data_IF_269299251101
#
_entry.id   IF_269299251101
#
_cell.length_a   1.000
_cell.length_b   1.000
_cell.length_c   1.000
_cell.angle_alpha   90.00
_cell.angle_beta   90.00
_cell.angle_gamma   90.00
#
_symmetry.space_group_name_H-M   'P 1'
#
loop_
_entity.id
_entity.type
_entity.pdbx_description
1 polymer ?
#
# COMPACT_ATOMS: atom_id res chain seq x y z
N UNK A 1 -25.04 -15.06 20.81
CA UNK A 1 -24.46 -14.23 20.00
C UNK A 1 -23.83 -13.03 21.42
N UNK A 2 -22.72 -12.90 20.42
CA UNK A 2 -21.90 -12.31 21.62
C UNK A 2 -22.14 -10.97 21.59
N UNK A 3 -22.25 -10.36 22.91
CA UNK A 3 -23.21 -9.07 23.78
C UNK A 3 -21.98 -7.88 22.81
N UNK A 4 -20.56 -7.98 21.88
CA UNK A 4 -20.09 -7.10 21.38
C UNK A 4 -20.80 -7.30 19.60
N UNK A 5 -21.22 -8.10 18.96
CA UNK A 5 -21.74 -8.89 17.86
C UNK A 5 -22.98 -8.34 17.95
N UNK A 6 -23.91 -8.23 18.84
CA UNK A 6 -24.92 -7.60 19.31
C UNK A 6 -25.09 -6.04 18.72
N UNK A 7 -24.34 -5.23 20.11
CA UNK A 7 -23.85 -4.14 19.80
C UNK A 7 -23.33 -3.34 18.22
N UNK A 8 -22.40 -4.25 17.64
CA UNK A 8 -21.78 -3.85 16.52
C UNK A 8 -22.85 -4.11 15.39
N UNK A 9 -23.90 -4.96 15.27
CA UNK A 9 -24.65 -5.32 14.49
C UNK A 9 -26.17 -4.04 14.66
N UNK A 10 -26.50 -3.56 15.46
CA UNK A 10 -27.45 -2.47 16.19
C UNK A 10 -27.04 -1.18 15.87
N UNK A 11 -25.69 -0.59 16.20
CA UNK A 11 -25.42 0.37 16.20
C UNK A 11 -24.30 0.99 15.23
N UNK A 12 -23.48 -0.39 14.42
CA UNK A 12 -22.43 0.06 13.53
C UNK A 12 -22.75 -0.76 12.67
N UNK A 13 -23.80 -0.78 11.83
CA UNK A 13 -24.24 -2.13 10.82
C UNK A 13 -22.60 -2.81 9.94
N UNK A 14 -22.18 -1.40 9.08
CA UNK A 14 -21.20 -1.13 8.02
C UNK A 14 -20.15 -1.96 9.21
N UNK A 15 -19.21 -1.64 10.09
CA UNK A 15 -18.32 -2.43 10.91
C UNK A 15 -18.58 -3.56 11.42
N UNK A 16 -20.17 -3.71 11.59
CA UNK A 16 -20.14 -5.57 12.31
C UNK A 16 -19.95 -6.34 10.32
N UNK A 17 -20.62 -5.19 8.97
CA UNK A 17 -20.29 -6.55 8.07
C UNK A 17 -19.22 -6.60 7.69
N UNK A 18 -18.37 -6.05 7.41
CA UNK A 18 -16.80 -5.60 7.09
C UNK A 18 -15.97 -6.87 7.97
N UNK A 19 -16.79 -6.52 9.08
CA UNK A 19 -15.85 -7.47 10.46
C UNK A 19 -14.65 -6.79 10.92
N UNK A 20 -14.86 -5.37 10.52
CA UNK A 20 -13.60 -4.68 11.32
C UNK A 20 -13.03 -4.60 12.34
N UNK A 21 -13.45 -4.80 13.59
CA UNK A 21 -12.97 -4.88 14.96
C UNK A 21 -12.21 -6.18 14.83
N UNK A 22 -13.32 -7.47 14.46
CA UNK A 22 -12.01 -8.67 14.24
C UNK A 22 -10.90 -8.67 13.50
N UNK A 23 -11.00 -8.21 12.71
CA UNK A 23 -9.90 -8.20 11.78
C UNK A 23 -8.58 -7.09 11.96
N UNK A 24 -8.98 -6.19 12.86
CA UNK A 24 -8.38 -5.48 13.09
C UNK A 24 -7.25 -6.32 14.45
N UNK A 25 -8.03 -6.67 15.24
CA UNK A 25 -7.45 -7.33 16.53
C UNK A 25 -6.74 -8.37 16.15
N UNK A 26 -7.03 -9.02 15.36
CA UNK A 26 -6.41 -10.50 14.68
C UNK A 26 -5.07 -10.02 14.27
N UNK A 27 -5.23 -8.96 13.28
CA UNK A 27 -4.07 -8.36 12.93
C UNK A 27 -2.83 -7.98 13.54
N UNK A 28 -3.71 -6.73 14.70
CA UNK A 28 -2.89 -6.64 15.64
C UNK A 28 -2.14 -7.58 16.59
N UNK A 29 -2.62 -8.58 17.06
CA UNK A 29 -2.17 -10.12 17.63
C UNK A 29 -0.70 -10.01 16.77
N UNK A 30 -0.99 -10.49 15.64
CA UNK A 30 0.01 -10.69 14.38
C UNK A 30 1.21 -9.74 14.53
N UNK A 31 0.78 -9.09 14.36
CA UNK A 31 1.44 -7.50 14.62
C UNK A 31 2.60 -7.81 16.07
N UNK A 32 2.00 -7.71 17.33
CA UNK A 32 2.79 -8.26 18.57
C UNK A 32 3.61 -9.64 18.03
N UNK A 33 3.54 -10.67 17.60
CA UNK A 33 4.06 -11.74 17.05
C UNK A 33 5.62 -10.92 16.09
N UNK A 34 5.50 -10.46 15.23
CA UNK A 34 6.56 -9.68 13.99
C UNK A 34 7.16 -9.77 14.90
N UNK A 35 6.44 -8.44 16.01
CA UNK A 35 7.52 -7.52 17.14
C UNK A 35 8.58 -8.61 17.67
N UNK A 36 7.54 -9.47 18.37
CA UNK A 36 8.63 -10.42 18.93
C UNK A 36 10.12 -10.97 18.38
N UNK A 37 9.17 -11.46 17.09
CA UNK A 37 10.30 -11.96 16.31
C UNK A 37 11.46 -11.36 16.02
N UNK A 38 10.95 -9.97 15.40
CA UNK A 38 12.24 -9.26 15.14
C UNK A 38 12.87 -8.82 16.58
N UNK A 39 12.16 -8.59 17.31
CA UNK A 39 13.16 -8.09 18.76
C UNK A 39 14.27 -9.61 19.47
N UNK A 40 13.55 -10.93 19.10
CA UNK A 40 14.74 -11.83 19.31
C UNK A 40 15.57 -12.53 17.86
N UNK A 41 15.43 -12.03 16.54
CA UNK A 41 16.31 -12.10 15.28
C UNK A 41 17.09 -11.47 15.31
N UNK A 42 17.93 -10.56 16.02
CA UNK A 42 19.16 -10.25 16.17
C UNK A 42 20.33 -11.10 16.67
N UNK A 43 21.28 -11.87 15.99
CA UNK A 43 22.21 -12.21 15.93
C UNK A 43 23.90 -11.43 16.33
N UNK A 44 24.06 -11.28 17.44
CA UNK A 44 25.43 -10.54 17.95
C UNK A 44 26.35 -11.03 17.14
N UNK A 45 26.30 -11.94 16.87
CA UNK A 45 28.06 -12.19 16.10
C UNK A 45 27.65 -11.65 14.68
N UNK A 46 26.93 -12.19 14.43
CA UNK A 46 26.70 -11.65 12.48
C UNK A 46 26.76 -9.96 12.60
N UNK A 47 26.53 -9.07 13.72
CA UNK A 47 26.40 -7.67 13.11
C UNK A 47 28.04 -7.33 13.95
N UNK A 48 28.90 -8.23 14.52
CA UNK A 48 30.55 -7.76 14.70
C UNK A 48 31.10 -8.15 13.25
N UNK A 49 31.02 -9.07 13.13
CA UNK A 49 31.84 -10.05 11.79
C UNK A 49 31.06 -9.90 10.40
N UNK A 50 30.22 -9.33 10.10
CA UNK A 50 29.34 -9.04 8.53
C UNK A 50 28.29 -7.80 8.45
N UNK A 51 27.99 -6.68 7.18
CA UNK A 51 27.27 -5.72 6.99
C UNK A 51 25.72 -6.94 7.64
N UNK A 52 25.28 -6.22 8.56
CA UNK A 52 23.85 -6.81 8.94
C UNK A 52 22.74 -5.34 8.51
N UNK A 53 21.61 -6.03 8.28
CA UNK A 53 20.49 -4.94 7.43
C UNK A 53 18.80 -5.59 8.02
N UNK A 54 18.64 -5.04 9.03
CA UNK A 54 16.92 -5.58 9.08
C UNK A 54 16.28 -5.90 7.92
N UNK A 55 16.24 -5.15 7.29
CA UNK A 55 15.50 -5.12 5.92
C UNK A 55 16.07 -6.63 5.43
N UNK A 56 17.06 -7.11 5.17
CA UNK A 56 17.77 -8.55 4.48
C UNK A 56 17.29 -9.57 5.35
N UNK A 57 17.56 -9.53 7.02
CA UNK A 57 17.01 -10.50 7.75
C UNK A 57 15.43 -10.66 8.10
N UNK A 58 15.00 -9.76 7.15
CA UNK A 58 13.27 -9.90 7.31
C UNK A 58 13.06 -10.77 5.70
N UNK A 59 13.74 -10.93 5.12
CA UNK A 59 13.35 -11.67 3.43
C UNK A 59 13.70 -12.82 3.83
N UNK A 60 14.12 -13.05 4.45
CA UNK A 60 14.46 -15.01 5.13
C UNK A 60 13.00 -15.49 5.41
N UNK A 61 13.07 -16.54 6.26
CA UNK A 61 11.93 -16.73 7.04
C UNK A 61 10.25 -16.07 7.31
N UNK A 62 10.76 -14.79 8.44
CA UNK A 62 10.02 -13.79 8.49
C UNK A 62 8.84 -13.64 7.14
N UNK A 63 9.63 -12.99 5.83
CA UNK A 63 8.66 -12.69 5.09
C UNK A 63 7.84 -13.99 4.56
N UNK A 64 8.21 -14.75 4.57
CA UNK A 64 7.12 -16.27 4.23
C UNK A 64 5.84 -16.32 5.12
N UNK A 65 6.31 -16.44 6.31
CA UNK A 65 5.88 -15.89 7.56
C UNK A 65 4.46 -15.29 7.60
N UNK A 66 5.15 -13.76 6.98
CA UNK A 66 4.38 -12.51 6.44
C UNK A 66 3.27 -13.23 5.45
N UNK A 67 3.71 -13.73 4.25
CA UNK A 67 2.96 -13.93 3.45
C UNK A 67 1.88 -15.26 3.69
N UNK A 68 1.97 -15.84 4.51
CA UNK A 68 1.48 -16.96 5.07
C UNK A 68 0.38 -16.37 5.62
N UNK A 69 0.58 -15.37 6.85
CA UNK A 69 -0.48 -15.18 7.77
C UNK A 69 -1.16 -13.68 7.17
N UNK A 70 -0.63 -12.72 6.00
CA UNK A 70 -1.65 -12.19 5.18
C UNK A 70 -2.76 -12.59 4.48
N UNK A 71 -2.14 -13.85 3.55
CA UNK A 71 -3.02 -14.75 2.83
C UNK A 71 -3.89 -15.13 3.51
N UNK A 72 -3.91 -15.80 4.74
CA UNK A 72 -5.00 -16.50 5.50
C UNK A 72 -5.67 -15.86 6.32
N UNK A 73 -5.39 -14.54 6.37
CA UNK A 73 -6.04 -13.56 7.28
C UNK A 73 -7.21 -12.40 6.07
N UNK A 74 -6.60 -12.19 5.34
CA UNK A 74 -7.14 -11.95 4.09
C UNK A 74 -8.61 -12.72 3.16
N UNK A 75 -8.04 -13.89 2.90
CA UNK A 75 -8.95 -14.95 1.98
C UNK A 75 -9.64 -15.47 3.68
N UNK A 76 -9.46 -15.53 4.28
CA UNK A 76 -10.84 -15.63 5.86
C UNK A 76 -11.33 -14.85 5.48
N UNK A 77 -11.14 -13.21 5.74
CA UNK A 77 -11.60 -12.34 5.87
C UNK A 77 -12.83 -12.38 4.40
N UNK A 78 -12.06 -12.58 2.97
CA UNK A 78 -12.66 -12.42 1.75
C UNK A 78 -13.80 -13.20 1.99
N UNK A 79 -13.86 -14.67 2.75
CA UNK A 79 -15.21 -15.22 2.37
C UNK A 79 -16.24 -15.11 3.84
N UNK A 80 -15.88 -14.31 4.35
CA UNK A 80 -16.89 -14.13 5.42
C UNK A 80 -17.53 -12.32 4.84
N UNK A 81 -16.77 -11.73 4.13
CA UNK A 81 -17.46 -10.65 3.46
C UNK A 81 -18.16 -11.14 2.32
N UNK A 82 -18.18 -12.51 1.72
CA UNK A 82 -18.70 -12.46 0.64
C UNK A 82 -19.88 -13.36 1.58
N UNK A 83 -20.46 -13.88 2.33
CA UNK A 83 -21.31 -14.43 2.77
C UNK A 83 -22.42 -13.29 3.29
N UNK A 84 -21.82 -12.14 3.85
CA UNK A 84 -22.63 -10.95 4.34
C UNK A 84 -22.81 -9.97 3.15
N UNK A 85 -23.38 -10.27 1.98
CA UNK A 85 -23.28 -9.27 1.06
C UNK A 85 -24.49 -8.14 0.81
N UNK A 86 -24.37 -6.73 1.95
CA UNK A 86 -25.28 -6.02 2.22
C UNK A 86 -25.49 -4.80 1.03
N UNK A 87 -24.79 -4.74 -0.12
CA UNK A 87 -25.39 -4.29 -1.67
C UNK A 87 -26.00 -5.33 -2.04
N UNK A 88 -26.47 -6.72 -2.28
CA UNK A 88 -27.45 -7.45 -2.87
C UNK A 88 -28.85 -7.29 -1.90
N UNK A 89 -28.81 -6.58 -1.13
CA UNK A 89 -29.83 -6.65 -0.52
C UNK A 89 -30.44 -4.90 -0.47
N UNK A 90 -31.82 -4.62 -0.19
CA UNK A 90 -32.50 -3.57 0.06
C UNK A 90 -32.24 -2.34 0.69
N UNK A 91 -30.51 -2.31 1.62
CA UNK A 91 -29.97 -1.82 2.58
C UNK A 91 -30.28 -0.48 1.99
N UNK A 92 -30.70 0.80 2.70
CA UNK A 92 -30.59 2.22 2.14
C UNK A 92 -28.70 2.57 2.43
N UNK A 93 -28.26 2.86 1.23
CA UNK A 93 -26.89 3.12 0.97
C UNK A 93 -26.77 4.32 1.09
N UNK A 94 -26.48 5.43 2.10
CA UNK A 94 -26.15 6.65 1.68
C UNK A 94 -24.49 6.51 0.81
N UNK A 95 -24.20 7.76 0.15
CA UNK A 95 -22.71 7.78 -0.41
C UNK A 95 -21.48 7.61 0.88
N UNK A 96 -21.58 8.01 2.21
CA UNK A 96 -20.54 8.24 3.41
C UNK A 96 -20.89 6.82 4.09
N UNK A 97 -22.18 5.76 3.75
CA UNK A 97 -21.44 4.77 3.85
C UNK A 97 -20.92 3.75 2.94
N UNK A 98 -20.86 3.94 1.71
CA UNK A 98 -20.08 3.81 1.21
C UNK A 98 -18.77 3.59 0.78
N UNK A 99 -18.39 5.32 1.16
CA UNK A 99 -17.11 5.58 1.05
C UNK A 99 -16.16 4.79 2.55
N UNK A 100 -16.93 5.40 3.74
CA UNK A 100 -16.80 4.50 4.85
C UNK A 100 -16.64 2.99 4.59
N UNK A 101 -17.14 1.79 3.75
CA UNK A 101 -16.28 1.01 3.39
C UNK A 101 -15.41 0.24 2.97
N UNK A 102 -15.31 1.16 1.90
CA UNK A 102 -13.57 1.37 0.67
C UNK A 102 -12.70 1.63 2.09
N UNK A 103 -13.05 2.68 3.09
CA UNK A 103 -11.95 3.01 3.76
C UNK A 103 -11.87 1.95 4.93
N UNK A 104 -12.88 0.75 5.29
CA UNK A 104 -12.66 -0.05 5.91
C UNK A 104 -11.89 -1.10 5.42
N UNK A 105 -12.25 -1.60 3.98
CA UNK A 105 -11.16 -2.28 3.04
C UNK A 105 -9.78 -2.00 3.14
N UNK A 106 -9.45 -0.82 3.13
CA UNK A 106 -7.96 -0.23 3.13
C UNK A 106 -7.34 -0.71 4.34
N UNK A 107 -8.19 -0.03 5.32
CA UNK A 107 -7.89 -0.28 6.51
C UNK A 107 -7.18 -1.44 7.42
N UNK A 108 -8.06 -2.71 6.55
CA UNK A 108 -8.05 -4.05 7.19
C UNK A 108 -6.84 -4.56 6.13
N UNK A 109 -7.07 -4.34 4.73
CA UNK A 109 -5.94 -5.03 3.90
C UNK A 109 -4.43 -3.95 3.88
N UNK A 110 -4.54 -3.18 4.53
CA UNK A 110 -2.98 -2.55 5.40
C UNK A 110 -2.48 -3.10 6.64
N UNK A 111 -3.35 -3.41 7.52
CA UNK A 111 -3.23 -4.02 8.68
C UNK A 111 -2.79 -4.99 8.71
N UNK A 112 -3.31 -5.85 7.25
CA UNK A 112 -3.27 -7.20 7.40
C UNK A 112 -1.57 -7.46 6.30
N UNK A 113 -1.29 -6.79 5.92
CA UNK A 113 0.17 -6.54 4.54
C UNK A 113 1.24 -6.13 5.42
N UNK A 114 1.12 -5.13 6.81
CA UNK A 114 1.92 -4.60 6.69
C UNK A 114 2.60 -5.20 8.19
N UNK A 115 3.33 -6.04 8.64
CA UNK A 115 3.55 -7.13 9.63
C UNK A 115 5.10 -6.75 9.90
N UNK A 116 5.61 -6.49 8.51
CA UNK A 116 7.30 -5.99 8.12
C UNK A 116 7.54 -4.85 8.98
N UNK A 117 6.60 -3.60 9.45
CA UNK A 117 6.57 -2.52 10.02
C UNK A 117 7.15 -2.97 11.59
N UNK A 118 6.14 -4.22 12.15
CA UNK A 118 6.26 -4.36 13.55
C UNK A 118 7.80 -5.19 14.01
N UNK A 119 8.34 -6.02 12.72
CA UNK A 119 9.58 -6.41 12.50
C UNK A 119 10.28 -5.71 12.71
N UNK A 120 10.45 -4.94 12.29
CA UNK A 120 11.86 -3.66 11.64
C UNK A 120 11.79 -3.02 13.61
N UNK A 121 10.52 -2.67 13.82
CA UNK A 121 10.51 -2.17 15.08
C UNK A 121 10.93 -2.81 16.25
N UNK A 122 10.45 -3.99 16.43
CA UNK A 122 10.95 -5.31 17.10
C UNK A 122 12.57 -5.30 17.34
N UNK A 123 13.06 -5.04 16.14
CA UNK A 123 14.29 -5.53 15.41
C UNK A 123 15.56 -4.50 16.25
N UNK A 124 14.60 -2.83 16.33
CA UNK A 124 15.45 -1.75 16.12
C UNK A 124 15.69 -1.97 17.82
N UNK A 125 14.16 -2.25 18.59
CA UNK A 125 14.63 -2.25 20.04
C UNK A 125 15.70 -3.11 20.69
N UNK A 126 15.47 -3.91 20.12
CA UNK A 126 16.72 -5.06 20.26
C UNK A 126 17.80 -4.69 20.22
N UNK A 127 18.20 -3.84 19.41
CA UNK A 127 19.82 -3.89 18.96
C UNK A 127 19.65 -2.14 20.03
N UNK A 128 18.64 -1.25 20.53
CA UNK A 128 18.74 0.02 20.97
C UNK A 128 19.08 -0.71 22.95
N UNK A 129 18.65 -1.74 23.22
CA UNK A 129 18.37 -2.27 24.32
C UNK A 129 20.09 -2.60 24.53
N UNK A 130 20.42 -3.58 23.84
CA UNK A 130 21.96 -3.92 23.80
C UNK A 130 23.00 -3.15 23.50
N UNK A 131 22.97 -1.74 22.72
CA UNK A 131 23.55 -1.39 22.21
C UNK A 131 23.34 0.40 22.40
N UNK A 132 23.48 0.86 23.61
CA UNK A 132 22.79 2.19 23.71
C UNK A 132 23.78 3.25 22.98
N UNK A 133 23.03 4.65 22.45
CA UNK A 133 23.37 5.41 21.70
C UNK A 133 24.92 5.53 22.20
N UNK A 134 24.85 6.24 23.65
CA UNK A 134 26.12 6.54 23.94
C UNK A 134 27.48 5.57 24.09
N UNK A 135 27.48 4.54 24.18
CA UNK A 135 28.04 3.39 24.03
C UNK A 135 28.53 3.12 22.58
N UNK A 136 28.14 3.37 21.19
CA UNK A 136 28.34 3.21 20.01
C UNK A 136 29.26 4.87 19.81
N UNK A 137 28.93 5.70 20.40
CA UNK A 137 29.52 7.04 20.36
C UNK A 137 31.28 7.00 21.13
N UNK A 138 30.89 6.28 22.12
CA UNK A 138 32.60 6.02 22.95
C UNK A 138 32.92 4.83 22.10
N UNK A 139 32.37 3.52 21.69
CA UNK A 139 33.44 3.14 20.69
C UNK A 139 33.39 3.63 19.35
N UNK A 140 33.12 4.43 18.65
CA UNK A 140 33.50 5.23 17.78
C UNK A 140 34.39 6.08 17.57
N UNK A 141 34.73 6.97 18.98
CA UNK A 141 34.87 7.71 18.71
C UNK A 141 36.44 7.14 19.26
N UNK A 142 36.72 5.89 20.45
CA UNK A 142 37.56 4.78 20.15
C UNK A 142 38.58 4.55 18.99
N UNK A 143 37.68 3.73 18.76
CA UNK A 143 37.81 3.52 16.70
C UNK A 143 38.89 4.36 16.11
N UNK A 144 37.76 5.33 15.95
CA UNK A 144 39.01 6.66 14.98
C UNK A 144 39.95 7.09 15.65
N UNK A 145 40.57 7.20 17.11
CA UNK A 145 42.10 7.25 17.56
C UNK A 145 42.96 6.11 17.10
N UNK A 146 42.16 4.66 17.33
CA UNK A 146 43.29 3.85 16.67
C UNK A 146 43.35 4.07 15.64
N UNK A 147 42.60 4.32 14.86
CA UNK A 147 42.65 4.43 12.95
C UNK A 147 43.72 5.67 12.54
N UNK A 148 43.91 6.56 13.94
CA UNK A 148 44.58 7.62 13.31
C UNK A 148 46.54 7.65 14.16
N UNK A 149 46.27 7.02 15.13
CA UNK A 149 47.41 6.09 15.47
C UNK A 149 48.31 4.62 14.27
N UNK A 150 47.35 4.62 13.96
CA UNK A 150 47.96 3.57 12.96
C UNK A 150 48.95 3.65 11.95
N UNK A 151 49.82 3.72 11.81
CA UNK A 151 51.20 4.24 10.52
C UNK A 151 50.70 4.26 9.30
N UNK A 152 50.78 4.49 8.35
CA UNK A 152 50.42 4.79 7.29
C UNK A 152 50.70 3.21 6.22
N UNK A 153 52.04 2.63 6.93
CA UNK A 153 52.68 1.54 6.08
C UNK A 153 52.22 0.05 6.94
N UNK A 154 51.43 0.11 7.73
CA UNK A 154 50.74 -0.68 8.65
C UNK A 154 49.09 -1.31 8.12
N UNK A 155 48.79 -1.60 6.90
CA UNK A 155 47.67 -1.58 6.05
C UNK A 155 47.44 -3.05 6.43
N UNK A 156 46.88 -3.47 7.81
CA UNK A 156 46.84 -5.20 8.04
C UNK A 156 45.70 -5.51 7.10
N UNK A 157 46.28 -6.55 6.55
CA UNK A 157 45.52 -7.28 5.38
C UNK A 157 43.92 -8.44 6.15
N UNK A 158 43.43 -7.65 7.53
CA UNK A 158 42.18 -8.41 7.93
C UNK A 158 40.85 -7.14 7.71
N UNK A 159 40.21 -7.83 6.75
CA UNK A 159 39.09 -6.95 6.39
C UNK A 159 37.86 -6.48 7.76
N UNK A 160 38.37 -5.41 8.21
CA UNK A 160 37.61 -4.94 8.78
C UNK A 160 37.08 -4.83 10.37
N UNK A 161 37.81 -4.88 10.92
CA UNK A 161 37.35 -5.23 12.72
C UNK A 161 36.54 -5.31 13.49
N UNK A 162 36.17 -6.13 14.22
CA UNK A 162 34.43 -6.50 14.98
C UNK A 162 33.99 -5.05 15.21
N UNK A 163 34.22 -4.07 15.66
CA UNK A 163 33.84 -2.87 16.41
C UNK A 163 33.56 -1.61 14.53
N UNK A 164 34.20 -2.04 14.23
CA UNK A 164 33.71 -1.52 12.44
C UNK A 164 32.38 -1.78 12.24
N UNK A 165 32.12 -3.04 12.03
CA UNK A 165 30.88 -3.81 11.62
C UNK A 165 29.90 -3.59 12.67
N UNK A 166 29.96 -3.52 13.86
CA UNK A 166 29.02 -3.04 15.14
C UNK A 166 28.65 -1.79 14.88
N UNK A 167 29.53 -1.09 14.85
CA UNK A 167 28.86 0.49 14.69
C UNK A 167 28.46 1.23 13.46
N UNK A 168 28.87 0.27 12.60
CA UNK A 168 28.53 0.62 11.06
C UNK A 168 26.54 -0.26 11.08
N UNK A 169 26.67 -1.36 11.39
CA UNK A 169 25.45 -2.27 11.61
C UNK A 169 24.18 -1.15 12.56
N UNK A 170 24.66 -0.60 13.93
CA UNK A 170 24.04 -0.53 14.97
C UNK A 170 23.47 1.01 14.51
N UNK A 171 24.24 1.71 13.82
CA UNK A 171 23.89 3.11 13.08
C UNK A 171 23.19 2.97 11.90
N UNK A 172 23.16 1.85 10.56
CA UNK A 172 22.30 1.27 9.75
C UNK A 172 20.59 1.01 10.41
N UNK A 173 20.93 0.21 11.65
CA UNK A 173 19.53 0.30 12.32
C UNK A 173 18.83 1.20 12.85
N UNK A 174 19.68 2.05 13.23
CA UNK A 174 19.14 3.37 13.24
C UNK A 174 18.63 4.09 12.62
N UNK A 175 19.32 3.96 11.19
CA UNK A 175 18.50 4.57 10.09
C UNK A 175 17.71 3.87 9.35
N UNK A 176 17.59 2.72 9.63
CA UNK A 176 16.72 1.72 9.06
C UNK A 176 15.24 1.87 9.75
N UNK A 177 15.47 1.98 10.69
CA UNK A 177 14.08 2.24 11.56
C UNK A 177 13.74 3.75 10.59
N UNK A 178 14.81 4.87 10.36
CA UNK A 178 14.08 5.98 10.09
C UNK A 178 13.43 5.40 8.38
N UNK A 179 14.34 4.58 7.91
CA UNK A 179 13.80 4.33 6.63
C UNK A 179 12.77 3.25 6.61
N UNK A 180 11.70 3.59 7.16
CA UNK A 180 10.30 3.55 7.24
C UNK A 180 10.29 4.87 6.36
N UNK A 181 10.94 5.33 5.72
CA UNK A 181 11.12 6.45 4.74
C UNK A 181 9.39 6.72 4.43
N UNK A 182 9.07 7.96 4.33
CA UNK A 182 8.31 8.19 3.66
C UNK A 182 7.52 7.32 2.51
N UNK A 183 8.72 7.65 1.33
CA UNK A 183 9.00 7.16 0.29
C UNK A 183 8.66 5.44 -0.06
N UNK A 184 9.53 4.26 1.39
CA UNK A 184 9.41 3.25 1.14
C UNK A 184 8.02 2.77 1.84
N UNK A 185 7.58 3.24 2.24
CA UNK A 185 6.44 2.85 3.14
C UNK A 185 4.90 3.51 1.70
N UNK A 186 4.90 4.56 1.28
CA UNK A 186 4.41 4.86 0.24
C UNK A 186 4.29 3.83 -0.80
N UNK A 187 5.09 3.88 -1.72
CA UNK A 187 5.09 3.04 -2.80
C UNK A 187 5.25 1.49 -2.46
N UNK A 188 5.31 0.72 -1.30
CA UNK A 188 5.56 -0.39 -1.25
C UNK A 188 4.53 -1.09 -0.78
N UNK A 189 4.04 -0.40 0.14
CA UNK A 189 2.43 -1.02 1.05
C UNK A 189 1.28 -0.20 0.84
N UNK A 190 1.58 1.17 0.71
CA UNK A 190 0.34 2.07 0.67
C UNK A 190 -0.49 1.89 -0.63
N UNK A 191 0.32 2.24 -1.83
CA UNK A 191 0.08 2.00 -3.25
C UNK A 191 -1.07 0.41 -3.62
N UNK A 192 0.14 -0.54 -2.98
CA UNK A 192 -0.59 -2.00 -4.16
C UNK A 192 -1.75 -1.97 -2.85
N UNK A 193 -1.79 -1.40 -1.61
CA UNK A 193 -3.13 -1.79 -0.53
C UNK A 193 -3.75 -1.16 -0.82
N UNK A 194 -4.04 -0.02 -1.64
CA UNK A 194 -5.03 0.93 -2.18
C UNK A 194 -5.62 -0.13 -3.66
N UNK A 195 -4.63 -0.48 -4.40
CA UNK A 195 -5.04 -0.96 -5.64
C UNK A 195 -5.80 -2.44 -4.76
N UNK A 196 -5.51 -3.47 -4.39
CA UNK A 196 -6.74 -4.59 -3.93
C UNK A 196 -7.78 -3.85 -3.25
N UNK A 197 -7.78 -2.69 -2.08
CA UNK A 197 -8.62 -2.12 -1.87
C UNK A 197 -10.10 -1.55 -2.76
N UNK A 198 -9.47 -1.24 -3.83
CA UNK A 198 -10.57 -0.42 -5.29
C UNK A 198 -10.99 -2.04 -5.50
N UNK A 199 -9.73 -3.19 -5.86
CA UNK A 199 -10.55 -4.04 -6.54
C UNK A 199 -11.78 -4.47 -5.81
N UNK A 200 -11.35 -5.09 -4.15
CA UNK A 200 -12.74 -5.21 -3.45
C UNK A 200 -13.62 -4.68 -3.76
N UNK A 201 -13.58 -2.92 -3.33
CA UNK A 201 -14.76 -2.01 -3.54
C UNK A 201 -15.37 -2.41 -5.10
N UNK A 202 -14.89 -2.04 -6.19
CA UNK A 202 -15.44 -2.16 -7.49
C UNK A 202 -16.13 -3.94 -7.18
N UNK A 203 -16.02 -5.25 -7.04
CA UNK A 203 -16.66 -6.11 -7.39
C UNK A 203 -17.84 -6.13 -6.00
N UNK A 204 -17.96 -5.56 -5.03
CA UNK A 204 -18.68 -5.61 -3.95
C UNK A 204 -19.85 -4.45 -4.48
N UNK A 205 -19.34 -3.23 -5.43
CA UNK A 205 -20.33 -1.95 -5.23
C UNK A 205 -21.21 -2.62 -6.78
N UNK A 206 -20.71 -2.92 -7.54
CA UNK A 206 -21.34 -3.90 -9.28
C UNK A 206 -21.35 -5.07 -8.95
N UNK A 207 -20.68 -5.79 -9.30
CA UNK A 207 -20.43 -7.34 -9.57
C UNK A 207 -19.22 -7.83 -10.14
N UNK A 208 -19.25 -9.06 -9.05
CA UNK A 208 -17.62 -9.85 -9.83
C UNK A 208 -18.21 -9.93 -11.86
N UNK A 209 -19.13 -10.21 -12.41
CA UNK A 209 -19.51 -10.02 -13.65
C UNK A 209 -18.73 -8.57 -14.24
N UNK A 210 -19.51 -7.30 -13.85
CA UNK A 210 -19.09 -6.62 -14.12
C UNK A 210 -17.69 -5.73 -14.01
N UNK A 211 -17.39 -6.54 -12.87
CA UNK A 211 -15.95 -6.23 -12.92
C UNK A 211 -14.92 -6.83 -13.42
N UNK A 212 -15.27 -8.51 -14.31
CA UNK A 212 -14.52 -9.34 -14.94
C UNK A 212 -14.68 -8.02 -16.55
N UNK A 213 -16.03 -7.81 -16.92
CA UNK A 213 -16.13 -7.32 -17.76
C UNK A 213 -15.06 -6.07 -18.18
N UNK A 214 -15.55 -5.05 -16.85
CA UNK A 214 -14.56 -4.04 -17.38
C UNK A 214 -12.54 -4.29 -17.05
N UNK A 215 -12.39 -5.41 -16.84
CA UNK A 215 -10.92 -6.16 -17.40
C UNK A 215 -10.82 -6.15 -18.56
N UNK A 216 -11.38 -6.74 -19.32
CA UNK A 216 -11.78 -6.39 -20.62
C UNK A 216 -11.98 -5.58 -21.65
N UNK A 217 -12.78 -4.52 -21.25
CA UNK A 217 -12.62 -3.18 -21.46
C UNK A 217 -11.65 -2.39 -21.40
N UNK A 218 -11.14 -2.41 -20.53
CA UNK A 218 -9.38 -1.63 -20.09
C UNK A 218 -8.47 -2.33 -20.98
N UNK A 219 -8.53 -3.87 -21.40
CA UNK A 219 -7.42 -4.02 -22.35
C UNK A 219 -7.67 -4.09 -23.89
N UNK A 220 -9.25 -3.86 -23.95
CA UNK A 220 -9.06 -3.87 -25.61
C UNK A 220 -9.14 -2.04 -25.48
N UNK A 221 -9.39 -1.35 -24.86
CA UNK A 221 -9.10 0.11 -24.96
C UNK A 221 -7.67 0.43 -24.95
N UNK A 222 -6.73 -0.66 -24.58
CA UNK A 222 -5.25 -0.39 -24.05
C UNK A 222 -5.17 -0.31 -25.86
N UNK A 223 -5.30 -1.79 -26.33
CA UNK A 223 -5.01 -2.23 -27.61
C UNK A 223 -5.31 -1.05 -28.75
N UNK A 224 -6.49 -0.53 -28.67
CA UNK A 224 -6.76 0.93 -29.22
C UNK A 224 -6.02 1.89 -29.03
N UNK A 225 -5.37 2.28 -27.93
CA UNK A 225 -4.68 3.28 -27.73
C UNK A 225 -3.14 2.93 -27.71
N UNK A 226 -2.57 1.75 -27.90
CA UNK A 226 -1.51 1.35 -28.42
C UNK A 226 -1.67 1.46 -30.14
N UNK A 227 -2.38 1.23 -30.66
CA UNK A 227 -2.77 1.97 -32.05
C UNK A 227 -2.63 2.89 -32.33
N UNK A 228 -3.19 4.13 -31.44
CA UNK A 228 -2.98 5.38 -32.14
C UNK A 228 -1.55 5.88 -31.63
N UNK A 229 -0.98 5.46 -30.29
CA UNK A 229 0.59 5.70 -29.98
C UNK A 229 1.50 5.35 -30.81
N UNK A 230 1.07 4.58 -31.68
CA UNK A 230 2.32 4.45 -33.39
C UNK A 230 1.90 5.49 -33.56
N UNK A 231 0.72 5.84 -34.56
CA UNK A 231 1.13 7.11 -35.03
C UNK A 231 1.28 8.34 -34.44
N UNK A 232 1.12 9.02 -33.19
CA UNK A 232 1.64 9.72 -32.58
C UNK A 232 2.74 9.91 -32.57
N UNK A 233 3.62 8.24 -32.40
CA UNK A 233 4.92 8.93 -32.20
C UNK A 233 5.60 8.81 -33.50
N UNK A 234 5.06 8.94 -34.27
CA UNK A 234 5.91 9.09 -35.94
C UNK A 234 5.97 10.53 -36.21
N UNK A 235 4.28 11.42 -35.78
CA UNK A 235 4.26 12.58 -36.20
C UNK A 235 4.89 13.71 -35.21
N UNK A 236 4.90 13.52 -33.45
CA UNK A 236 4.52 13.98 -32.90
C UNK A 236 5.70 13.48 -32.00
N UNK A 237 5.57 13.09 -30.40
CA UNK A 237 6.48 12.92 -29.22
C UNK A 237 6.05 11.75 -28.29
N UNK A 238 6.87 11.55 -27.74
CA UNK A 238 6.73 10.34 -26.62
C UNK A 238 5.54 11.14 -25.14
N UNK A 239 6.18 12.27 -25.12
CA UNK A 239 4.85 13.45 -24.28
C UNK A 239 3.47 13.17 -24.54
N UNK A 240 3.26 13.05 -26.06
CA UNK A 240 2.04 13.28 -27.01
C UNK A 240 1.36 11.74 -26.06
N UNK A 241 2.01 10.66 -26.34
CA UNK A 241 1.39 9.56 -25.94
C UNK A 241 1.23 9.19 -24.32
N UNK A 242 1.89 10.05 -23.75
CA UNK A 242 1.40 10.20 -21.90
C UNK A 242 -0.16 11.29 -21.90
N UNK A 243 -0.05 12.69 -22.42
CA UNK A 243 -1.31 13.34 -22.86
C UNK A 243 -2.40 11.98 -23.15
N UNK A 244 -2.26 11.30 -24.17
CA UNK A 244 -3.45 10.38 -24.63
C UNK A 244 -3.74 9.62 -24.16
N UNK A 245 -3.09 8.90 -23.17
CA UNK A 245 -3.58 7.78 -22.11
C UNK A 245 -4.12 9.15 -20.68
N UNK A 246 -3.36 9.68 -20.07
CA UNK A 246 -4.03 10.48 -19.11
C UNK A 246 -5.60 10.72 -19.39
N UNK A 247 -5.68 11.86 -20.88
CA UNK A 247 -6.73 12.45 -21.50
C UNK A 247 -7.91 11.08 -21.39
N UNK A 248 -7.37 10.05 -21.98
CA UNK A 248 -8.39 9.11 -22.18
C UNK A 248 -9.20 8.46 -20.98
N UNK A 249 -8.01 8.35 -20.01
CA UNK A 249 -8.63 8.10 -18.61
C UNK A 249 -9.49 8.94 -18.07
N UNK A 250 -9.57 10.47 -18.09
CA UNK A 250 -10.20 11.24 -17.59
C UNK A 250 -11.54 11.48 -18.57
N UNK A 251 -11.16 11.11 -19.58
CA UNK A 251 -12.73 11.19 -20.68
C UNK A 251 -13.61 10.02 -20.81
N UNK A 252 -12.54 8.88 -20.73
CA UNK A 252 -14.41 7.69 -20.17
C UNK A 252 -14.60 8.18 -18.42
N UNK A 253 -13.75 8.59 -17.47
CA UNK A 253 -14.82 9.00 -16.38
C UNK A 253 -15.99 9.85 -16.27
N UNK A 254 -15.33 10.78 -17.13
CA UNK A 254 -16.85 11.95 -17.29
C UNK A 254 -17.79 11.22 -18.44
N UNK A 255 -17.40 10.66 -19.21
CA UNK A 255 -18.30 9.76 -20.05
C UNK A 255 -19.43 9.01 -19.37
N UNK A 256 -18.53 8.53 -18.57
CA UNK A 256 -19.32 7.53 -17.41
C UNK A 256 -20.34 8.39 -16.08
N UNK A 257 -19.79 9.10 -15.92
CA UNK A 257 -20.91 10.20 -15.19
C UNK A 257 -21.67 10.94 -16.07
N UNK A 258 -21.69 11.29 -16.94
CA UNK A 258 -22.31 12.11 -17.98
C UNK A 258 -23.32 11.23 -18.80
N UNK A 259 -23.37 9.47 -18.78
CA UNK A 259 -23.82 8.43 -19.50
C UNK A 259 -25.03 8.03 -18.04
N UNK A 260 -25.27 8.69 -16.92
CA UNK A 260 -26.19 8.21 -16.28
C UNK A 260 -27.25 8.67 -16.16
N UNK A 261 -28.47 7.56 -16.49
CA UNK A 261 -29.75 6.85 -16.97
C UNK A 261 -29.86 7.23 -18.59
N UNK A 262 -28.81 7.03 -19.46
CA UNK A 262 -28.94 7.31 -20.83
C UNK A 262 -28.39 5.76 -21.23
N UNK A 263 -27.52 4.89 -20.80
CA UNK A 263 -27.08 3.90 -21.01
C UNK A 263 -27.59 3.26 -19.80
N UNK A 264 -27.59 1.54 -20.61
CA UNK A 264 -28.16 0.69 -19.50
C UNK A 264 -26.83 0.08 -18.26
N UNK A 265 -27.88 -0.01 -17.06
CA UNK A 265 -26.69 -0.17 -16.05
C UNK A 265 -25.82 -1.13 -15.71
N UNK A 266 -25.88 -2.13 -16.78
CA UNK A 266 -24.36 -2.85 -16.71
C UNK A 266 -23.37 -2.16 -17.02
N UNK A 267 -23.48 -1.50 -18.63
CA UNK A 267 -22.42 -0.43 -18.82
C UNK A 267 -22.15 0.56 -18.20
N UNK A 268 -22.79 0.98 -17.16
CA UNK A 268 -22.68 2.09 -16.19
C UNK A 268 -21.69 0.88 -15.29
N UNK A 269 -21.77 0.11 -14.82
CA UNK A 269 -21.60 -0.42 -13.94
C UNK A 269 -19.81 -0.72 -14.60
N UNK A 270 -19.29 -1.13 -15.66
CA UNK A 270 -18.47 -1.44 -16.12
C UNK A 270 -17.56 0.05 -16.12
N UNK A 271 -18.02 1.20 -16.56
CA UNK A 271 -17.60 2.34 -16.75
C UNK A 271 -17.55 2.88 -14.71
N UNK A 272 -17.68 2.42 -14.19
CA UNK A 272 -17.46 2.28 -12.66
C UNK A 272 -16.31 1.98 -12.11
N UNK A 273 -16.30 0.66 -12.60
CA UNK A 273 -14.97 -0.21 -12.19
C UNK A 273 -14.09 0.31 -13.09
N UNK A 274 -13.70 0.74 -14.38
CA UNK A 274 -12.60 1.34 -14.99
C UNK A 274 -12.65 2.64 -14.39
N UNK A 275 -13.37 3.86 -13.69
CA UNK A 275 -12.92 4.62 -13.51
C UNK A 275 -12.55 4.48 -11.70
N UNK A 276 -12.84 3.84 -10.76
CA UNK A 276 -12.38 3.58 -9.78
C UNK A 276 -10.48 2.64 -9.78
N UNK A 277 -10.48 2.32 -10.99
CA UNK A 277 -8.92 1.10 -10.59
C UNK A 277 -8.14 2.50 -11.56
N UNK A 278 -8.54 3.41 -13.08
CA UNK A 278 -7.58 3.69 -13.59
C UNK A 278 -7.21 5.55 -12.89
N UNK A 279 -8.41 5.62 -12.26
CA UNK A 279 -8.60 7.35 -11.02
C UNK A 279 -7.06 7.08 -10.69
N UNK A 280 -5.97 6.38 -9.97
CA UNK A 280 -5.42 6.27 -9.29
C UNK A 280 -3.58 6.26 -10.51
N UNK A 281 -3.50 5.55 -11.42
CA UNK A 281 -2.80 5.71 -12.04
C UNK A 281 -2.90 6.55 -12.82
N UNK A 282 -3.53 7.24 -13.61
CA UNK A 282 -4.03 8.68 -14.33
C UNK A 282 -3.35 9.62 -13.25
N UNK A 283 -3.97 9.55 -12.42
CA UNK A 283 -3.40 10.87 -11.38
C UNK A 283 -1.80 10.95 -11.42
N UNK A 284 -1.12 9.20 -11.12
CA UNK A 284 0.24 9.19 -11.14
C UNK A 284 0.93 9.71 -12.10
N UNK A 285 0.48 9.42 -13.44
CA UNK A 285 1.37 9.52 -14.80
C UNK A 285 1.07 11.10 -15.01
N UNK A 286 0.00 11.55 -14.46
CA UNK A 286 -0.10 13.23 -14.43
C UNK A 286 0.85 13.53 -13.70
N UNK A 287 1.34 13.16 -12.24
CA UNK A 287 1.97 14.13 -11.41
C UNK A 287 3.37 13.69 -11.77
N UNK A 288 3.83 12.76 -12.62
CA UNK A 288 5.20 12.00 -13.19
C UNK A 288 5.57 13.42 -14.29
N UNK A 289 4.56 13.48 -14.85
CA UNK A 289 4.77 14.80 -15.93
C UNK A 289 4.67 15.80 -15.90
N UNK A 290 4.18 16.44 -14.56
CA UNK A 290 4.26 17.79 -14.38
C UNK A 290 6.40 17.72 -13.08
N UNK A 291 6.15 16.60 -12.97
CA UNK A 291 7.73 16.72 -12.18
C UNK A 291 9.37 16.60 -13.37
N UNK A 292 8.32 15.74 -14.21
CA UNK A 292 8.98 15.87 -15.53
C UNK A 292 9.62 17.31 -16.28
N UNK A 293 8.60 18.18 -15.85
CA UNK A 293 8.45 19.64 -16.29
C UNK A 293 8.82 20.49 -15.13
N UNK A 294 9.75 20.35 -13.73
CA UNK A 294 10.04 21.09 -12.79
C UNK A 294 8.84 21.64 -12.51
N UNK A 295 6.98 21.09 -12.58
CA UNK A 295 6.25 21.84 -11.72
C UNK A 295 6.48 21.64 -10.76
N UNK A 296 7.08 20.44 -9.89
CA UNK A 296 6.30 20.15 -8.49
C UNK A 296 7.61 19.91 -8.02
N UNK A 297 7.87 20.28 -6.79
CA UNK A 297 8.93 19.95 -5.73
C UNK A 297 9.59 18.64 -5.54
N UNK A 298 10.69 19.25 -6.03
CA UNK A 298 11.40 17.58 -5.92
C UNK A 298 11.14 16.44 -4.88
N UNK A 299 10.74 16.94 -3.64
CA UNK A 299 10.45 16.73 -2.71
C UNK A 299 9.21 16.48 -2.08
N UNK A 300 7.97 15.85 -3.76
CA UNK A 300 6.78 15.65 -3.26
C UNK A 300 6.99 14.24 -2.86
N UNK A 301 6.22 13.69 -1.85
CA UNK A 301 5.82 12.49 -1.56
C UNK A 301 4.52 11.49 -2.66
N UNK A 302 5.14 10.96 -3.69
CA UNK A 302 3.85 11.24 -4.90
C UNK A 302 3.11 10.14 -4.56
N UNK A 303 3.25 8.80 -3.29
CA UNK A 303 2.52 7.97 -3.04
C UNK A 303 1.53 8.25 -2.00
N UNK A 304 1.58 9.48 -0.98
CA UNK A 304 0.65 9.84 -0.69
C UNK A 304 -0.31 11.08 -0.95
N UNK A 305 0.51 12.20 -2.44
CA UNK A 305 -0.68 12.34 -2.83
C UNK A 305 -1.94 11.69 -3.74
N UNK A 306 -0.91 10.84 -4.25
CA UNK A 306 -2.17 9.66 -4.67
C UNK A 306 -2.95 9.06 -3.78
N UNK A 307 -2.52 8.37 -2.90
CA UNK A 307 -3.47 8.05 -1.76
C UNK A 307 -4.86 9.24 -1.23
N UNK A 308 -4.20 10.55 -1.27
CA UNK A 308 -5.10 11.15 -0.82
C UNK A 308 -5.91 11.95 -1.70
N UNK A 309 -5.86 11.82 -3.15
CA UNK A 309 -6.53 11.78 -4.63
C UNK A 309 -7.34 11.12 -4.31
N UNK A 310 -6.61 9.69 -4.38
CA UNK A 310 -7.97 8.64 -4.95
C UNK A 310 -8.87 8.79 -3.68
N UNK A 311 -8.44 8.59 -2.65
CA UNK A 311 -9.90 8.88 -1.27
C UNK A 311 -10.75 9.97 -1.46
N UNK A 312 -10.48 10.63 -2.11
CA UNK A 312 -10.97 11.98 -2.37
C UNK A 312 -12.16 11.81 -3.41
N UNK A 313 -11.69 11.46 -4.67
CA UNK A 313 -12.06 10.54 -5.53
C UNK A 313 -13.12 10.00 -5.29
N UNK A 314 -13.42 8.90 -4.84
CA UNK A 314 -13.49 7.81 -4.03
C UNK A 314 -14.84 8.22 -3.14
N UNK A 315 -14.59 9.34 -2.21
CA UNK A 315 -15.37 9.88 -1.86
C UNK A 315 -16.52 10.79 -2.51
N UNK A 316 -16.24 11.17 -3.36
CA UNK A 316 -16.13 12.24 -4.19
C UNK A 316 -17.66 11.08 -5.21
N UNK A 317 -17.22 10.16 -6.10
CA UNK A 317 -17.67 9.09 -6.77
C UNK A 317 -18.49 8.53 -6.30
N UNK A 318 -18.75 8.32 -4.76
CA UNK A 318 -19.74 7.62 -4.28
C UNK A 318 -21.29 7.76 -4.33
N UNK A 319 -21.03 9.48 -4.32
CA UNK A 319 -22.57 9.99 -4.38
C UNK A 319 -23.11 9.57 -6.28
N UNK A 320 -22.27 9.36 -7.21
CA UNK A 320 -22.27 9.17 -8.46
C UNK A 320 -22.72 7.68 -8.13
N UNK A 321 -22.04 6.50 -7.60
CA UNK A 321 -21.82 5.07 -7.27
C UNK A 321 -23.81 4.91 -6.36
N UNK A 322 -23.98 5.79 -5.28
CA UNK A 322 -25.61 5.90 -5.01
C UNK A 322 -26.53 6.20 -5.82
N UNK A 323 -26.42 7.45 -6.74
CA UNK A 323 -27.47 7.44 -7.86
C UNK A 323 -27.95 6.48 -8.24
N UNK A 324 -26.48 5.49 -8.93
CA UNK A 324 -26.50 4.78 -10.14
C UNK A 324 -27.30 3.40 -9.50
N UNK A 325 -27.00 3.20 -8.46
CA UNK A 325 -27.46 1.84 -7.50
C UNK A 325 -29.23 2.18 -7.32
N UNK A 326 -29.56 3.14 -7.50
CA UNK A 326 -30.85 3.85 -7.80
C UNK A 326 -31.84 3.52 -8.84
N UNK A 327 -30.92 3.46 -9.85
CA UNK A 327 -31.25 3.28 -11.35
C UNK A 327 -32.03 2.00 -11.53
N UNK A 328 -33.19 1.93 -12.21
CA UNK A 328 -33.89 1.00 -12.53
C UNK A 328 -32.62 -0.07 -13.44
N UNK A 329 -32.85 -1.40 -13.36
CA UNK A 329 -32.02 -2.27 -14.61
C UNK A 329 -31.96 -2.47 -15.57
#
# INVERSE_FOLDING_TARGET
>A
MNKINQYLLERYPSIWNTKLVWMISAAAVIHLLFFVIGFFSINEQELKTSYFSTFSSYFGYPFLLNLVFSILLLVGWLTQLNKNNAFKHFYPSNPHKLFGQFAQYFVIIFASTTFFISFVMGSKVSIQLKYPESYITELKSNYLEEEKEADEDSYYDDMWGSDHYLIKNVENAYEDALILSPFLLGNYFLLPTLFVALIVFCVRVTSLRAFLLGIVFSHVLALVLAFFSVFISIITSYDAIGYLYIFTAFAVIALTTVSLGKLPKNFIAIGINFSLIVFAPALFSLLLLFESKQLLPTATPVSYVMLLGTLAFVYGYSKFIHQWKATPE
#
